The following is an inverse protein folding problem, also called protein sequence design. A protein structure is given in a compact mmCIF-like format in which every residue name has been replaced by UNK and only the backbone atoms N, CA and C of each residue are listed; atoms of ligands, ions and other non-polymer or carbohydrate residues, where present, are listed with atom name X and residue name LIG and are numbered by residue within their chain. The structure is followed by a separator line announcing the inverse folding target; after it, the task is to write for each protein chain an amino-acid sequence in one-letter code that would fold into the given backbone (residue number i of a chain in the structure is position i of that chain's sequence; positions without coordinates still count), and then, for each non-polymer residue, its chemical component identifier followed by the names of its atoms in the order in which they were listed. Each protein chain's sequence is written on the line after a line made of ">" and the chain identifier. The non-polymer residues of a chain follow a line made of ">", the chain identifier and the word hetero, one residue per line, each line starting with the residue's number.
data_IF_193513641757
#
_entry.id   IF_193513641757
#
_cell.length_a   1.000
_cell.length_b   1.000
_cell.length_c   1.000
_cell.angle_alpha   90.00
_cell.angle_beta   90.00
_cell.angle_gamma   90.00
#
_symmetry.space_group_name_H-M   'P 1'
#
loop_
_entity.id
_entity.type
_entity.pdbx_description
1 polymer ?
#
# COMPACT_ATOMS: atom_id res chain seq x y z
N UNK A 1 -9.84 -9.41 -10.35
CA UNK A 1 -9.57 -9.79 -8.46
C UNK A 1 -8.51 -11.29 -9.04
N UNK A 2 -7.23 -10.47 -8.41
CA UNK A 2 -5.98 -11.30 -8.80
C UNK A 2 -5.66 -11.84 -7.06
N UNK A 3 -5.78 -13.32 -7.34
CA UNK A 3 -4.70 -13.41 -6.28
C UNK A 3 -3.33 -13.52 -5.99
N UNK A 4 -3.10 -13.26 -4.59
CA UNK A 4 -1.94 -12.99 -4.08
C UNK A 4 -0.75 -14.15 -5.10
N UNK A 5 -0.58 -15.05 -4.95
CA UNK A 5 0.14 -15.80 -5.80
C UNK A 5 0.52 -15.51 -7.88
N UNK A 6 -0.47 -15.03 -7.75
CA UNK A 6 -0.90 -14.40 -9.53
C UNK A 6 0.22 -13.38 -9.41
N UNK A 7 0.08 -12.08 -8.55
CA UNK A 7 1.06 -11.40 -8.46
C UNK A 7 2.64 -11.42 -7.81
N UNK A 8 2.16 -12.03 -7.59
CA UNK A 8 3.89 -12.84 -6.73
C UNK A 8 4.57 -13.18 -8.11
N UNK A 9 3.96 -13.88 -9.07
CA UNK A 9 3.98 -14.56 -10.19
C UNK A 9 4.62 -13.29 -11.28
N UNK A 10 3.70 -12.51 -11.67
CA UNK A 10 3.82 -11.45 -12.05
C UNK A 10 4.83 -10.82 -11.97
N UNK A 11 5.26 -10.05 -10.89
CA UNK A 11 6.48 -9.50 -10.04
C UNK A 11 7.86 -10.24 -9.94
N UNK A 12 7.63 -11.81 -10.12
CA UNK A 12 8.69 -12.56 -10.36
C UNK A 12 9.35 -12.35 -12.20
N UNK A 13 8.29 -12.43 -12.59
CA UNK A 13 8.97 -12.57 -14.01
C UNK A 13 9.33 -11.69 -14.95
N UNK A 14 8.31 -10.36 -14.10
CA UNK A 14 8.94 -8.76 -14.59
C UNK A 14 10.73 -8.74 -14.12
N UNK A 15 10.74 -9.16 -12.59
CA UNK A 15 12.10 -8.88 -12.61
C UNK A 15 12.84 -9.75 -12.50
N UNK A 16 13.23 -11.25 -13.13
CA UNK A 16 13.38 -12.30 -14.04
C UNK A 16 13.89 -11.31 -15.56
N UNK A 17 13.16 -10.94 -16.34
CA UNK A 17 13.12 -10.26 -17.38
C UNK A 17 14.01 -9.29 -17.57
N UNK A 18 13.80 -8.16 -16.27
CA UNK A 18 14.62 -7.17 -16.20
C UNK A 18 16.12 -6.76 -15.86
N UNK A 19 16.36 -7.89 -15.14
CA UNK A 19 17.66 -8.49 -14.96
C UNK A 19 18.82 -9.28 -16.42
N UNK A 20 17.92 -9.93 -17.29
CA UNK A 20 18.27 -10.55 -18.20
C UNK A 20 18.37 -9.64 -19.31
N UNK A 21 17.41 -8.24 -19.19
CA UNK A 21 17.89 -7.25 -20.27
C UNK A 21 18.59 -6.48 -20.11
N UNK A 22 19.02 -5.62 -18.50
CA UNK A 22 19.41 -4.93 -18.32
C UNK A 22 20.82 -4.88 -17.06
N UNK A 23 20.89 -5.96 -16.51
CA UNK A 23 21.71 -6.32 -15.45
C UNK A 23 22.97 -6.04 -15.71
N UNK A 24 23.47 -6.47 -17.42
CA UNK A 24 25.00 -5.95 -17.72
C UNK A 24 25.05 -4.04 -17.55
N UNK A 25 24.14 -3.40 -18.06
CA UNK A 25 24.11 -1.82 -17.82
C UNK A 25 24.94 -1.54 -16.33
N UNK A 26 25.30 0.10 -16.34
CA UNK A 26 25.83 0.34 -15.41
C UNK A 26 24.44 1.04 -14.36
N UNK A 27 23.83 1.08 -13.09
CA UNK A 27 23.15 0.91 -12.35
C UNK A 27 22.16 2.31 -12.87
N UNK A 28 22.91 3.30 -13.23
CA UNK A 28 22.51 4.42 -13.68
C UNK A 28 22.00 4.96 -14.92
N UNK A 29 22.27 3.05 -15.59
CA UNK A 29 21.93 3.82 -17.21
C UNK A 29 20.62 2.80 -17.23
N UNK A 30 20.24 1.81 -15.94
CA UNK A 30 18.93 0.91 -15.98
C UNK A 30 18.16 1.46 -15.85
N UNK A 31 16.62 1.09 -16.42
CA UNK A 31 15.58 1.82 -16.63
C UNK A 31 15.07 2.27 -14.64
N UNK A 32 14.26 2.69 -14.36
CA UNK A 32 13.33 2.93 -13.10
C UNK A 32 12.15 2.30 -13.12
N UNK A 33 11.67 1.22 -12.11
CA UNK A 33 10.60 0.63 -12.32
C UNK A 33 9.74 1.05 -10.99
N UNK A 34 8.75 1.19 -11.13
CA UNK A 34 7.68 1.43 -10.24
C UNK A 34 6.34 0.38 -10.00
N UNK A 35 6.54 -0.40 -9.16
CA UNK A 35 4.85 -1.48 -9.29
C UNK A 35 4.28 -0.72 -7.97
N UNK A 36 2.93 -0.48 -8.48
CA UNK A 36 1.88 0.05 -7.59
C UNK A 36 0.95 -1.16 -7.61
N UNK A 37 0.82 -1.39 -6.39
CA UNK A 37 -0.77 -2.04 -6.09
C UNK A 37 -1.64 -1.33 -5.36
N UNK A 38 -2.87 -1.08 -5.87
CA UNK A 38 -3.69 -0.81 -5.48
C UNK A 38 -5.03 -1.75 -5.50
N UNK A 39 -5.70 -2.24 -4.43
CA UNK A 39 -5.09 -2.31 -2.95
C UNK A 39 -4.57 -3.83 -2.68
N UNK A 40 -3.63 -3.53 -1.83
CA UNK A 40 -3.31 -5.15 -1.59
C UNK A 40 -3.75 -5.95 -0.70
N UNK A 41 -4.93 -5.13 -0.02
CA UNK A 41 -5.66 -5.49 1.24
C UNK A 41 -6.62 -6.62 0.37
N UNK A 42 -6.81 -5.89 -1.08
CA UNK A 42 -7.88 -6.44 -1.20
C UNK A 42 -7.44 -7.40 -2.42
N UNK A 43 -6.32 -8.58 -2.36
CA UNK A 43 -5.71 -9.44 -2.73
C UNK A 43 -6.42 -10.51 -2.48
N UNK A 44 -6.51 -11.84 -3.12
CA UNK A 44 -7.18 -13.05 -2.41
C UNK A 44 -6.21 -14.25 -2.55
N UNK A 45 -6.77 -14.85 -1.26
CA UNK A 45 -6.44 -16.34 -0.97
C UNK A 45 -6.40 -17.49 -2.26
N UNK A 46 -6.64 -18.37 -2.59
CA UNK A 46 -6.97 -19.44 -3.23
C UNK A 46 -8.34 -19.82 -2.03
N UNK A 47 -7.96 -19.90 -0.80
CA UNK A 47 -8.74 -20.75 0.00
C UNK A 47 -10.28 -19.48 0.69
N UNK A 48 -9.79 -18.70 0.15
CA UNK A 48 -11.00 -17.10 0.24
C UNK A 48 -11.97 -17.37 -1.00
N UNK A 49 -11.66 -17.53 -2.32
CA UNK A 49 -11.75 -17.88 -3.23
C UNK A 49 -12.30 -19.68 -3.21
N UNK A 50 -12.05 -20.41 -2.76
CA UNK A 50 -13.06 -21.47 -2.41
C UNK A 50 -13.97 -21.63 -1.50
N UNK A 51 -13.82 -20.83 -0.57
CA UNK A 51 -15.11 -20.42 0.63
C UNK A 51 -15.89 -20.03 -0.13
N UNK A 52 -15.80 -18.46 -0.84
CA UNK A 52 -17.10 -18.17 -1.76
C UNK A 52 -17.50 -19.05 -2.66
N UNK A 53 -17.33 -19.53 -3.42
CA UNK A 53 -17.61 -20.62 -3.91
C UNK A 53 -18.51 -21.53 -3.28
N UNK A 54 -18.26 -21.92 -1.99
CA UNK A 54 -18.74 -23.01 -1.09
C UNK A 54 -20.03 -22.61 -0.73
N UNK A 55 -19.96 -21.15 -0.65
CA UNK A 55 -20.95 -20.11 -0.11
C UNK A 55 -20.57 -20.24 1.50
N UNK A 56 -19.23 -20.78 1.72
CA UNK A 56 -19.01 -20.38 3.00
C UNK A 56 -18.35 -18.82 3.09
N UNK A 57 -18.79 -18.07 4.19
CA UNK A 57 -18.49 -16.56 4.27
C UNK A 57 -17.42 -16.27 5.82
N UNK A 58 -16.42 -17.47 6.38
CA UNK A 58 -15.78 -17.58 7.43
C UNK A 58 -14.57 -16.69 7.13
N UNK A 59 -14.19 -16.33 5.77
CA UNK A 59 -12.87 -15.81 5.41
C UNK A 59 -11.78 -16.76 6.05
N UNK A 60 -10.46 -16.40 5.64
CA UNK A 60 -9.22 -17.06 5.45
C UNK A 60 -8.18 -16.37 6.69
N UNK A 61 -8.91 -17.04 7.76
CA UNK A 61 -8.14 -16.19 9.30
C UNK A 61 -6.67 -16.42 9.34
N UNK A 62 -5.92 -15.32 9.88
CA UNK A 62 -4.64 -15.55 10.12
C UNK A 62 -3.16 -16.05 8.71
N UNK A 63 -4.20 -16.67 7.57
CA UNK A 63 -3.14 -16.86 6.58
C UNK A 63 -3.17 -15.59 5.44
N UNK A 64 -3.93 -15.12 5.13
CA UNK A 64 -3.81 -14.02 4.20
C UNK A 64 -2.66 -13.10 4.93
N UNK A 65 -2.66 -12.33 6.37
CA UNK A 65 -1.88 -12.11 6.83
C UNK A 65 0.11 -12.55 6.31
N UNK A 66 -0.21 -13.74 6.64
CA UNK A 66 1.03 -14.72 6.26
C UNK A 66 1.79 -14.25 4.94
N UNK A 67 0.50 -14.50 3.79
CA UNK A 67 0.47 -14.45 2.58
C UNK A 67 1.03 -13.34 1.80
N UNK A 68 0.51 -11.79 2.38
CA UNK A 68 0.50 -10.50 2.00
C UNK A 68 1.81 -10.12 2.57
N UNK A 69 2.21 -10.55 3.88
CA UNK A 69 3.73 -10.42 4.27
C UNK A 69 5.13 -11.39 3.50
N UNK A 70 4.39 -12.13 3.45
CA UNK A 70 5.51 -12.71 2.11
C UNK A 70 6.06 -12.24 0.73
N UNK A 71 4.50 -12.45 0.56
CA UNK A 71 4.53 -11.03 -1.34
C UNK A 71 5.39 -9.46 -1.28
N UNK A 72 5.20 -8.74 -0.08
CA UNK A 72 6.19 -8.05 0.38
C UNK A 72 7.45 -8.15 0.94
N UNK A 73 7.58 -8.79 1.62
CA UNK A 73 9.40 -9.56 2.03
C UNK A 73 9.91 -10.14 0.31
N UNK A 74 9.21 -10.68 -0.06
CA UNK A 74 9.82 -11.00 -1.63
C UNK A 74 10.21 -9.87 -2.51
N UNK A 75 9.47 -9.19 -2.65
CA UNK A 75 8.91 -7.66 -3.24
C UNK A 75 10.33 -7.08 -2.76
N UNK A 76 10.69 -6.77 -1.37
CA UNK A 76 11.43 -6.03 -1.25
C UNK A 76 12.91 -6.53 -1.15
N UNK A 77 13.03 -8.04 -1.22
CA UNK A 77 14.35 -8.16 -1.63
C UNK A 77 14.71 -8.67 -2.57
N UNK A 78 13.71 -9.28 -3.62
CA UNK A 78 14.12 -8.61 -5.26
C UNK A 78 14.49 -7.23 -5.95
N UNK A 79 13.95 -6.05 -4.99
CA UNK A 79 13.93 -4.92 -5.59
C UNK A 79 15.61 -4.60 -4.77
N UNK A 80 16.18 -5.15 -3.66
CA UNK A 80 17.34 -4.16 -2.99
C UNK A 80 18.56 -3.89 -4.35
N UNK A 81 18.46 -4.21 -5.00
CA UNK A 81 19.50 -4.21 -6.06
C UNK A 81 19.57 -4.08 -7.58
N UNK A 82 18.35 -3.13 -7.04
CA UNK A 82 17.52 -2.67 -8.80
C UNK A 82 16.99 -1.72 -8.89
N UNK A 83 17.24 -0.74 -9.63
CA UNK A 83 16.00 0.27 -9.59
C UNK A 83 14.51 0.42 -9.56
N UNK A 84 14.33 -0.45 -8.49
CA UNK A 84 12.64 -1.13 -8.81
C UNK A 84 12.02 -0.85 -7.20
N UNK A 85 10.93 -0.28 -7.40
CA UNK A 85 10.35 -0.12 -6.24
C UNK A 85 8.87 -0.39 -6.26
N UNK A 86 8.47 -0.08 -4.78
CA UNK A 86 7.09 -0.74 -4.83
C UNK A 86 6.40 0.34 -4.23
N UNK A 87 4.94 0.54 -4.21
CA UNK A 87 3.85 1.28 -3.31
C UNK A 87 2.94 0.82 -3.47
N UNK A 88 2.36 0.48 -1.98
CA UNK A 88 1.34 -0.28 -1.92
C UNK A 88 -0.06 1.01 -1.22
N UNK A 89 -1.44 0.71 -1.57
CA UNK A 89 -2.26 1.43 -1.16
C UNK A 89 -2.98 -0.07 -0.06
N UNK A 90 -3.59 0.50 1.10
CA UNK A 90 -4.36 0.00 1.83
C UNK A 90 -5.18 0.45 2.10
N UNK A 91 -5.72 -0.06 3.49
CA UNK A 91 -7.43 0.63 4.08
C UNK A 91 -6.96 0.58 5.37
N UNK A 92 -7.29 1.21 6.48
CA UNK A 92 -7.73 0.89 7.62
C UNK A 92 -9.10 0.74 8.60
N UNK A 93 -9.00 0.01 9.58
CA UNK A 93 -10.29 -0.20 10.41
C UNK A 93 -10.30 0.34 11.81
N UNK A 94 -11.10 0.73 12.18
CA UNK A 94 -11.49 1.00 13.48
C UNK A 94 -10.62 0.22 14.56
N UNK A 95 -10.00 0.82 15.48
CA UNK A 95 -9.34 -0.23 16.67
C UNK A 95 -11.14 -0.78 17.45
N UNK A 96 -11.16 -2.14 18.07
CA UNK A 96 -12.37 -2.49 18.72
C UNK A 96 -11.51 -2.74 20.17
N UNK A 97 -10.48 -2.28 20.10
CA UNK A 97 -9.55 -2.12 21.47
C UNK A 97 -9.99 -0.93 22.16
N UNK A 98 -10.39 -0.50 23.17
CA UNK A 98 -11.22 0.27 23.94
C UNK A 98 -9.22 1.24 24.77
N UNK A 99 -7.97 0.25 25.07
CA UNK A 99 -7.22 0.60 25.59
C UNK A 99 -6.35 1.14 24.39
N UNK A 100 -6.03 0.55 23.10
CA UNK A 100 -5.24 0.89 22.00
C UNK A 100 -6.27 1.84 20.70
N UNK A 101 -6.80 2.66 21.08
CA UNK A 101 -7.15 3.82 20.03
C UNK A 101 -6.88 4.40 18.36
N UNK A 102 -5.76 3.46 18.31
CA UNK A 102 -4.92 3.54 16.90
C UNK A 102 -5.89 2.77 15.99
N UNK A 103 -5.92 3.19 14.57
CA UNK A 103 -6.81 2.66 13.97
C UNK A 103 -5.67 1.58 13.28
N UNK A 104 -6.45 0.53 12.98
CA UNK A 104 -5.83 -1.54 12.80
C UNK A 104 -5.74 -1.24 10.97
N UNK A 105 -4.35 -1.50 10.29
CA UNK A 105 -3.90 -1.99 9.18
C UNK A 105 -4.65 -3.34 8.90
N UNK A 106 -5.68 -3.24 7.49
CA UNK A 106 -6.18 -4.20 7.61
C UNK A 106 -5.04 -5.33 6.64
N UNK A 107 -4.75 -6.85 6.91
CA UNK A 107 -3.67 -7.67 6.55
C UNK A 107 -2.76 -8.19 7.44
N UNK A 108 -2.84 -7.33 8.69
CA UNK A 108 -2.16 -7.42 10.03
C UNK A 108 -0.83 -6.31 9.60
N UNK A 109 0.49 -6.43 10.67
CA UNK A 109 0.99 -5.84 10.80
C UNK A 109 2.19 -5.76 9.92
N UNK A 110 3.01 -7.46 9.66
CA UNK A 110 4.17 -7.56 9.41
C UNK A 110 4.54 -7.27 8.18
N UNK A 111 3.74 -7.00 7.17
CA UNK A 111 4.38 -5.80 6.36
C UNK A 111 4.99 -4.31 6.28
N UNK A 112 4.18 -3.65 7.38
CA UNK A 112 4.63 -2.59 8.15
C UNK A 112 6.20 -2.62 8.38
N UNK A 113 6.82 -3.18 8.69
CA UNK A 113 8.21 -3.59 9.36
C UNK A 113 9.16 -4.07 7.76
N UNK A 114 8.63 -4.62 6.95
CA UNK A 114 9.56 -4.41 5.39
C UNK A 114 9.64 -3.09 4.86
N UNK A 115 8.39 -2.33 5.23
CA UNK A 115 8.15 -1.06 4.24
C UNK A 115 9.26 -0.12 4.93
N UNK A 116 9.48 0.60 3.94
CA UNK A 116 10.51 1.64 4.15
C UNK A 116 9.86 2.94 4.53
N UNK A 117 8.72 3.04 4.47
CA UNK A 117 7.60 4.19 4.73
C UNK A 117 6.60 3.88 4.93
N UNK A 118 5.92 4.38 6.33
CA UNK A 118 4.45 4.47 6.28
C UNK A 118 3.75 5.32 6.23
N UNK A 119 2.58 6.16 5.40
CA UNK A 119 1.58 6.72 5.43
C UNK A 119 0.57 6.48 5.68
N UNK A 120 -0.09 7.28 7.19
CA UNK A 120 -1.16 7.31 7.37
C UNK A 120 -2.29 8.24 6.57
N UNK A 121 -3.72 8.13 6.19
CA UNK A 121 -3.87 9.54 5.30
C UNK A 121 -5.66 9.30 6.15
N UNK A 122 -5.84 10.25 6.27
CA UNK A 122 -7.54 10.89 6.77
C UNK A 122 -7.99 11.36 5.63
N UNK A 123 -9.05 11.43 5.33
CA UNK A 123 -10.08 12.06 4.68
C UNK A 123 -10.96 12.98 4.93
N UNK A 124 -10.34 14.79 4.95
CA UNK A 124 -11.41 15.35 5.47
C UNK A 124 -12.00 16.10 4.39
N UNK A 125 -13.16 17.31 4.39
CA UNK A 125 -13.89 17.62 3.41
C UNK A 125 -12.93 18.97 3.16
N UNK A 126 -12.99 19.32 2.11
CA UNK A 126 -12.69 20.99 1.51
C UNK A 126 -13.20 21.93 1.35
N UNK A 127 -13.31 22.49 2.17
CA UNK A 127 -14.55 23.71 2.09
C UNK A 127 -13.72 25.33 2.12
N UNK A 128 -13.16 25.20 0.96
CA UNK A 128 -12.54 26.40 0.64
C UNK A 128 -12.29 26.45 -0.80
N UNK A 129 -12.42 27.99 -1.41
CA UNK A 129 -12.87 28.72 -2.65
C UNK A 129 -10.89 28.14 -3.10
N UNK A 130 -10.93 28.97 -4.61
CA UNK A 130 -9.54 28.55 -5.21
C UNK A 130 -8.71 29.80 -4.31
N UNK A 131 -9.09 31.15 -3.94
CA UNK A 131 -8.08 31.81 -2.80
C UNK A 131 -8.06 31.06 -1.57
N UNK A 132 -8.39 29.86 -1.04
CA UNK A 132 -8.49 29.56 0.35
C UNK A 132 -9.35 30.38 1.29
N UNK A 133 -10.24 30.97 0.70
CA UNK A 133 -11.25 31.32 1.64
C UNK A 133 -12.26 30.13 2.05
N UNK A 134 -12.86 30.76 3.01
CA UNK A 134 -13.59 29.26 3.60
C UNK A 134 -15.25 29.76 2.72
N UNK A 135 -15.38 28.61 2.40
CA UNK A 135 -16.90 28.33 2.02
C UNK A 135 -17.86 27.56 2.42
N UNK A 136 -19.08 27.53 2.59
CA UNK A 136 -20.50 26.15 3.21
C UNK A 136 -19.72 25.45 2.79
N UNK A 137 -19.74 25.10 0.81
CA UNK A 137 -19.96 23.92 -0.27
C UNK A 137 -18.42 23.06 0.20
N UNK A 138 -18.53 21.69 -0.30
CA UNK A 138 -17.54 20.69 -0.23
C UNK A 138 -17.46 20.83 -1.83
N UNK A 139 -15.90 21.48 -2.00
CA UNK A 139 -14.84 21.76 -3.45
C UNK A 139 -14.08 20.53 -3.45
N UNK A 140 -13.69 19.88 -2.25
CA UNK A 140 -12.86 18.88 -2.92
C UNK A 140 -12.57 17.66 -1.75
N UNK A 141 -11.53 17.25 -1.44
CA UNK A 141 -11.15 16.64 -0.09
C UNK A 141 -9.76 16.75 0.48
N UNK A 142 -9.36 17.34 1.69
CA UNK A 142 -8.55 17.03 2.44
C UNK A 142 -7.53 16.04 3.37
N UNK A 143 -6.31 15.61 2.60
CA UNK A 143 -6.20 14.72 2.69
C UNK A 143 -4.95 14.91 4.04
N UNK A 144 -5.28 14.63 5.48
CA UNK A 144 -4.60 14.59 6.46
C UNK A 144 -3.17 13.14 6.57
N UNK A 145 -2.18 13.70 6.38
CA UNK A 145 -1.07 12.70 5.90
C UNK A 145 -0.12 12.86 7.40
N UNK A 146 0.14 11.41 7.74
CA UNK A 146 0.89 11.05 8.81
C UNK A 146 1.86 10.27 8.44
N UNK A 147 3.31 10.56 8.39
CA UNK A 147 4.45 9.39 8.43
C UNK A 147 4.34 8.71 10.07
N UNK A 148 4.14 7.30 9.75
CA UNK A 148 3.83 6.31 10.39
C UNK A 148 5.38 5.56 10.90
N UNK A 149 6.12 5.56 10.03
CA UNK A 149 7.40 4.89 9.66
C UNK A 149 7.97 5.49 8.41
N UNK A 150 9.46 5.87 8.82
CA UNK A 150 10.51 5.84 8.07
C UNK A 150 11.46 5.54 8.34
N UNK A 151 12.73 5.19 7.36
CA UNK A 151 13.84 5.44 7.88
C UNK A 151 14.90 6.01 7.44
N UNK A 152 14.01 7.55 6.54
CA UNK A 152 15.25 8.21 6.25
C UNK A 152 15.24 9.53 7.09
N UNK A 153 13.81 9.42 8.43
CA UNK A 153 13.54 10.80 8.78
C UNK A 153 12.86 10.71 9.42
N UNK A 154 12.80 11.88 10.46
CA UNK A 154 12.08 11.50 11.22
C UNK A 154 10.53 11.46 11.97
N UNK A 155 10.14 10.25 12.32
CA UNK A 155 8.50 10.11 12.35
C UNK A 155 7.68 10.73 12.60
N UNK A 156 6.30 10.35 12.69
CA UNK A 156 5.09 11.69 13.07
C UNK A 156 4.87 12.92 12.83
N UNK A 157 5.64 13.43 11.83
CA UNK A 157 5.15 14.35 10.82
C UNK A 157 4.07 14.95 10.32
N UNK A 158 3.22 15.19 10.29
CA UNK A 158 1.92 15.41 9.80
C UNK A 158 1.74 16.95 8.34
N UNK A 159 1.24 16.49 7.48
CA UNK A 159 0.87 17.28 6.47
C UNK A 159 -0.48 16.86 6.05
N UNK A 160 -1.23 18.12 5.76
CA UNK A 160 -2.49 18.58 4.84
C UNK A 160 -2.29 18.40 3.27
N UNK A 161 -3.17 17.66 2.46
CA UNK A 161 -3.08 17.66 1.19
C UNK A 161 -4.35 17.78 0.48
N UNK A 162 -4.48 19.30 0.19
CA UNK A 162 -5.51 19.97 -0.40
C UNK A 162 -6.00 19.38 -2.04
N UNK A 163 -6.83 18.20 -2.04
CA UNK A 163 -7.01 17.50 -3.41
C UNK A 163 -8.82 18.34 -4.11
N UNK A 164 -8.37 19.53 -4.72
CA UNK A 164 -9.99 20.13 -5.36
C UNK A 164 -10.99 19.38 -6.45
N UNK A 165 -11.87 19.71 -6.19
CA UNK A 165 -12.75 18.71 -7.44
C UNK A 165 -12.37 18.78 -8.99
N UNK A 166 -12.53 20.44 -8.96
CA UNK A 166 -11.67 21.28 -10.53
C UNK A 166 -10.39 21.57 -9.67
N UNK A 167 -9.58 21.46 -11.24
CA UNK A 167 -8.51 22.27 -11.06
C UNK A 167 -8.25 23.76 -11.69
#
# INVERSE_FOLDING_TARGET
>A
NYLIDEVAKIVHDFVSEYKANYLDLPRDSRPKILFIIDSIGMLLTPTEVNQFQAGDMKGDMGRKPKALTSLVRNCVNMFGSYNVGLVCTNHTYASQDMFDPDDKISGGQGFIYASSIVVAMKKLKLKEDEDGNKVSDVNGIRAGCKVMKTRYAKPFEGVQVKIPYTR
#
